data_IF_434989222973
#
_entry.id   IF_434989222973
#
_cell.length_a   1.000
_cell.length_b   1.000
_cell.length_c   1.000
_cell.angle_alpha   90.00
_cell.angle_beta   90.00
_cell.angle_gamma   90.00
#
_symmetry.space_group_name_H-M   'P 1'
#
loop_
_entity.id
_entity.type
_entity.pdbx_description
1 polymer ?
2 non-polymer ?
3 non-polymer ?
4 non-polymer ?
5 water ?
#
# COMPACT_ATOMS: atom_id res chain seq x y z
N UNK A 31 3.65 -34.48 -5.72
CA UNK A 31 3.79 -33.03 -5.66
C UNK A 31 3.24 -32.46 -4.33
N UNK A 32 3.86 -32.83 -3.20
CA UNK A 32 3.43 -32.50 -1.82
C UNK A 32 3.49 -30.99 -1.50
N UNK A 33 2.39 -30.41 -0.98
CA UNK A 33 2.28 -28.96 -0.81
C UNK A 33 2.27 -28.52 0.65
N UNK A 34 2.89 -27.38 0.92
CA UNK A 34 2.72 -26.73 2.21
C UNK A 34 1.99 -25.41 2.06
N UNK A 35 1.40 -24.94 3.14
CA UNK A 35 0.56 -23.74 3.07
C UNK A 35 0.96 -22.77 4.15
N UNK A 36 0.54 -21.53 4.00
CA UNK A 36 0.80 -20.51 4.99
C UNK A 36 -0.22 -19.41 4.84
N UNK A 37 -0.48 -18.67 5.92
CA UNK A 37 -1.61 -17.77 5.91
C UNK A 37 -1.20 -16.45 6.50
N UNK A 38 -1.63 -15.36 5.87
CA UNK A 38 -1.38 -14.04 6.40
C UNK A 38 -2.68 -13.25 6.36
N UNK A 39 -2.99 -12.64 7.49
CA UNK A 39 -4.05 -11.66 7.53
C UNK A 39 -3.39 -10.28 7.49
N UNK A 40 -3.79 -9.51 6.48
CA UNK A 40 -3.30 -8.18 6.23
C UNK A 40 -4.34 -7.28 6.80
N UNK A 41 -4.02 -6.68 7.93
CA UNK A 41 -5.00 -5.86 8.66
C UNK A 41 -4.71 -4.38 8.42
N UNK A 42 -5.27 -3.84 7.34
CA UNK A 42 -4.91 -2.52 6.86
C UNK A 42 -5.83 -1.54 7.57
N UNK A 43 -5.59 -0.25 7.37
CA UNK A 43 -6.49 0.80 7.97
C UNK A 43 -7.96 0.65 7.51
N UNK A 44 -8.22 0.21 6.26
CA UNK A 44 -9.58 0.25 5.74
C UNK A 44 -10.24 -1.13 5.62
N UNK A 45 -9.49 -2.23 5.74
CA UNK A 45 -10.05 -3.57 5.39
C UNK A 45 -9.07 -4.55 5.98
N UNK A 46 -9.52 -5.77 6.17
CA UNK A 46 -8.65 -6.89 6.38
C UNK A 46 -8.84 -7.86 5.22
N UNK A 47 -7.70 -8.40 4.71
CA UNK A 47 -7.73 -9.50 3.74
C UNK A 47 -6.92 -10.65 4.27
N UNK A 48 -7.32 -11.85 3.91
CA UNK A 48 -6.58 -13.03 4.29
C UNK A 48 -6.02 -13.61 3.00
N UNK A 49 -4.73 -13.94 3.02
CA UNK A 49 -4.13 -14.65 1.88
C UNK A 49 -3.62 -15.99 2.35
N UNK A 50 -3.95 -17.02 1.58
CA UNK A 50 -3.41 -18.36 1.80
C UNK A 50 -2.41 -18.63 0.66
N UNK A 51 -1.17 -18.98 1.02
CA UNK A 51 -0.10 -19.26 0.06
C UNK A 51 0.22 -20.74 0.10
N UNK A 52 0.68 -21.29 -1.03
CA UNK A 52 1.03 -22.69 -1.09
C UNK A 52 2.33 -22.84 -1.87
N UNK A 53 3.09 -23.90 -1.58
CA UNK A 53 4.36 -24.13 -2.21
C UNK A 53 4.73 -25.61 -2.08
N UNK A 54 5.53 -26.13 -3.03
CA UNK A 54 5.93 -27.53 -2.93
C UNK A 54 6.87 -27.70 -1.73
N UNK A 55 6.57 -28.70 -0.89
CA UNK A 55 7.46 -29.11 0.20
C UNK A 55 8.99 -29.08 -0.11
N UNK A 56 9.47 -29.82 -1.12
CA UNK A 56 10.93 -29.90 -1.36
C UNK A 56 11.60 -28.98 -2.40
N UNK A 57 10.86 -28.00 -2.94
CA UNK A 57 11.43 -26.88 -3.72
C UNK A 57 11.24 -25.53 -3.00
N UNK A 58 11.01 -25.56 -1.69
CA UNK A 58 10.50 -24.39 -0.95
C UNK A 58 11.41 -23.15 -0.81
N UNK A 59 12.73 -23.32 -0.95
CA UNK A 59 13.67 -22.19 -0.92
C UNK A 59 14.02 -21.63 -2.33
N UNK A 60 13.44 -22.21 -3.39
CA UNK A 60 13.51 -21.62 -4.74
C UNK A 60 12.83 -20.23 -4.71
N UNK A 61 13.42 -19.24 -5.38
CA UNK A 61 12.71 -17.97 -5.53
C UNK A 61 11.49 -18.07 -6.48
N UNK A 62 10.46 -17.26 -6.21
CA UNK A 62 9.22 -17.28 -7.01
C UNK A 62 8.34 -18.53 -6.92
N UNK A 63 8.68 -19.47 -6.02
CA UNK A 63 8.00 -20.78 -5.93
C UNK A 63 6.69 -20.67 -5.14
N UNK A 64 6.67 -19.83 -4.12
CA UNK A 64 5.44 -19.62 -3.33
C UNK A 64 4.45 -18.84 -4.18
N UNK A 65 3.20 -19.29 -4.24
CA UNK A 65 2.12 -18.54 -4.88
C UNK A 65 0.84 -18.51 -4.06
N UNK A 66 0.00 -17.52 -4.32
CA UNK A 66 -1.27 -17.43 -3.70
C UNK A 66 -2.17 -18.65 -4.10
N UNK A 67 -2.82 -19.27 -3.12
CA UNK A 67 -3.78 -20.35 -3.34
C UNK A 67 -5.23 -19.83 -3.29
N UNK A 68 -5.50 -18.91 -2.37
CA UNK A 68 -6.84 -18.39 -2.21
C UNK A 68 -6.75 -17.08 -1.42
N UNK A 69 -7.84 -16.36 -1.37
CA UNK A 69 -7.91 -15.23 -0.44
C UNK A 69 -9.31 -14.95 0.00
N UNK A 70 -9.43 -14.09 1.01
CA UNK A 70 -10.74 -13.71 1.53
C UNK A 70 -10.71 -12.25 1.98
N UNK A 71 -11.75 -11.52 1.58
CA UNK A 71 -12.01 -10.12 2.03
C UNK A 71 -12.97 -10.04 3.21
N UNK A 72 -12.48 -9.54 4.34
CA UNK A 72 -13.29 -9.52 5.55
C UNK A 72 -14.29 -8.38 5.31
N UNK A 73 -15.56 -8.60 5.62
CA UNK A 73 -16.63 -7.59 5.51
C UNK A 73 -16.45 -6.48 6.54
N UNK A 74 -16.71 -5.22 6.17
CA UNK A 74 -16.65 -4.10 7.10
C UNK A 74 -15.25 -3.44 7.21
N UNK A 75 -15.03 -2.65 8.26
CA UNK A 75 -13.80 -1.87 8.32
C UNK A 75 -12.57 -2.66 8.77
N UNK A 76 -11.44 -1.96 8.91
CA UNK A 76 -10.23 -2.53 9.46
C UNK A 76 -10.33 -2.76 10.96
N UNK A 77 -9.38 -3.51 11.51
CA UNK A 77 -9.43 -3.87 12.96
C UNK A 77 -9.34 -2.59 13.81
N UNK A 78 -8.57 -1.57 13.35
CA UNK A 78 -8.54 -0.29 14.10
C UNK A 78 -9.92 0.42 14.19
N UNK A 79 -10.86 0.11 13.28
CA UNK A 79 -12.16 0.75 13.32
C UNK A 79 -12.99 0.23 14.56
N UNK A 80 -12.53 -0.81 15.25
CA UNK A 80 -13.17 -1.32 16.46
C UNK A 80 -12.47 -0.90 17.72
N UNK A 81 -11.74 0.21 17.62
CA UNK A 81 -11.08 0.82 18.76
C UNK A 81 -11.94 0.87 20.06
N UNK A 82 -13.20 1.26 19.93
CA UNK A 82 -14.11 1.36 21.09
C UNK A 82 -15.01 0.16 21.33
N UNK A 83 -14.81 -0.90 20.56
CA UNK A 83 -15.54 -2.18 20.70
C UNK A 83 -14.59 -3.33 20.35
N UNK A 84 -13.47 -3.47 21.12
CA UNK A 84 -12.39 -4.37 20.65
C UNK A 84 -12.82 -5.83 20.32
N UNK A 85 -13.80 -6.38 21.02
CA UNK A 85 -14.18 -7.78 20.73
C UNK A 85 -14.71 -8.02 19.30
N UNK A 86 -15.36 -7.01 18.72
CA UNK A 86 -15.82 -7.12 17.36
C UNK A 86 -14.63 -7.30 16.38
N UNK A 87 -13.43 -6.82 16.74
CA UNK A 87 -12.25 -7.01 15.83
C UNK A 87 -11.95 -8.50 15.61
N UNK A 88 -11.85 -9.26 16.69
CA UNK A 88 -11.71 -10.71 16.63
C UNK A 88 -12.85 -11.37 15.84
N UNK A 89 -14.10 -11.05 16.16
CA UNK A 89 -15.27 -11.61 15.43
C UNK A 89 -15.30 -11.30 13.94
N UNK A 90 -14.75 -10.13 13.54
CA UNK A 90 -14.79 -9.74 12.14
C UNK A 90 -14.03 -10.78 11.28
N UNK A 91 -13.08 -11.50 11.89
CA UNK A 91 -12.18 -12.44 11.17
C UNK A 91 -12.82 -13.84 10.93
N UNK A 92 -13.90 -14.12 11.65
CA UNK A 92 -14.41 -15.51 11.70
C UNK A 92 -14.70 -16.06 10.33
N UNK A 93 -15.47 -15.36 9.54
CA UNK A 93 -15.91 -15.84 8.22
C UNK A 93 -14.72 -16.19 7.33
N UNK A 94 -13.73 -15.29 7.29
CA UNK A 94 -12.57 -15.60 6.47
C UNK A 94 -11.77 -16.75 7.07
N UNK A 95 -11.68 -16.87 8.40
CA UNK A 95 -10.98 -18.04 9.00
C UNK A 95 -11.74 -19.37 8.75
N UNK A 96 -13.07 -19.30 8.69
CA UNK A 96 -13.86 -20.48 8.25
C UNK A 96 -13.57 -20.84 6.77
N UNK A 97 -13.29 -19.86 5.91
CA UNK A 97 -12.91 -20.17 4.53
C UNK A 97 -11.53 -20.87 4.44
N UNK A 98 -10.59 -20.43 5.27
CA UNK A 98 -9.28 -21.06 5.41
C UNK A 98 -9.28 -22.53 5.86
N UNK A 99 -10.25 -22.95 6.71
CA UNK A 99 -10.37 -24.33 7.05
C UNK A 99 -10.77 -25.16 5.78
N UNK A 100 -11.59 -24.58 4.89
CA UNK A 100 -11.99 -25.23 3.60
C UNK A 100 -10.87 -25.12 2.54
N UNK A 101 -10.17 -24.00 2.50
CA UNK A 101 -9.05 -23.82 1.52
C UNK A 101 -7.81 -24.70 1.75
N UNK A 102 -7.41 -24.89 3.00
CA UNK A 102 -6.22 -25.66 3.32
C UNK A 102 -6.70 -27.09 3.74
N UNK A 103 -6.11 -28.18 3.16
CA UNK A 103 -6.57 -29.56 3.58
C UNK A 103 -6.34 -29.77 5.07
N UNK A 104 -7.22 -30.57 5.68
CA UNK A 104 -7.35 -30.69 7.12
C UNK A 104 -6.10 -31.26 7.76
N UNK A 105 -5.50 -32.24 7.10
CA UNK A 105 -4.29 -32.84 7.62
C UNK A 105 -3.09 -31.89 7.65
N UNK A 106 -3.21 -30.73 6.99
CA UNK A 106 -2.17 -29.71 7.02
C UNK A 106 -2.46 -28.52 7.96
N UNK A 107 -3.65 -28.47 8.58
CA UNK A 107 -4.00 -27.32 9.46
C UNK A 107 -2.92 -27.07 10.52
N UNK A 108 -2.68 -28.13 11.30
CA UNK A 108 -1.80 -28.08 12.46
C UNK A 108 -0.43 -27.46 12.15
N UNK A 109 0.08 -27.69 10.94
CA UNK A 109 1.42 -27.21 10.56
C UNK A 109 1.45 -26.03 9.58
N UNK A 110 0.28 -25.45 9.31
CA UNK A 110 0.19 -24.23 8.46
C UNK A 110 0.33 -22.99 9.34
N UNK A 111 1.42 -22.21 9.16
CA UNK A 111 1.59 -21.04 10.03
C UNK A 111 0.59 -19.93 9.69
N UNK A 112 0.12 -19.23 10.73
CA UNK A 112 -0.78 -18.13 10.52
C UNK A 112 -0.26 -16.89 11.19
N UNK A 113 -0.20 -15.79 10.43
CA UNK A 113 0.24 -14.48 10.94
C UNK A 113 -0.81 -13.43 10.72
N UNK A 114 -0.85 -12.46 11.61
CA UNK A 114 -1.57 -11.23 11.35
C UNK A 114 -0.58 -10.09 11.44
N UNK A 115 -0.56 -9.26 10.41
CA UNK A 115 0.25 -8.05 10.45
C UNK A 115 -0.67 -6.86 10.25
N UNK A 116 -0.55 -5.83 11.08
CA UNK A 116 -1.43 -4.64 10.95
C UNK A 116 -0.58 -3.41 10.53
N UNK A 117 -1.19 -2.49 9.79
CA UNK A 117 -0.43 -1.37 9.22
C UNK A 117 -0.83 0.01 9.81
N UNK A 118 -1.01 1.06 8.99
CA UNK A 118 -1.10 2.42 9.54
C UNK A 118 -2.40 2.72 10.25
N UNK A 119 -3.47 1.97 10.02
CA UNK A 119 -4.68 2.13 10.93
C UNK A 119 -4.34 1.88 12.38
N UNK A 120 -3.61 0.81 12.63
CA UNK A 120 -3.18 0.51 13.98
C UNK A 120 -2.02 1.40 14.45
N UNK A 121 -1.13 1.80 13.52
CA UNK A 121 -0.12 2.77 13.96
C UNK A 121 -0.76 4.09 14.38
N UNK A 122 -1.81 4.56 13.66
CA UNK A 122 -2.45 5.80 14.07
C UNK A 122 -3.20 5.59 15.41
N UNK A 123 -3.87 4.45 15.56
CA UNK A 123 -4.60 4.18 16.83
C UNK A 123 -3.61 4.14 18.02
N UNK A 124 -2.41 3.63 17.76
CA UNK A 124 -1.39 3.59 18.77
C UNK A 124 -0.90 4.97 19.29
N UNK A 125 -0.93 5.98 18.42
CA UNK A 125 -0.62 7.36 18.81
C UNK A 125 -1.74 7.91 19.69
N UNK A 126 -2.97 7.51 19.40
CA UNK A 126 -4.12 8.03 20.12
C UNK A 126 -4.31 7.34 21.46
N UNK A 127 -4.05 6.04 21.52
CA UNK A 127 -4.38 5.26 22.71
C UNK A 127 -3.76 3.91 22.60
N UNK A 128 -2.57 3.77 23.12
CA UNK A 128 -1.85 2.50 23.14
C UNK A 128 -2.71 1.40 23.87
N UNK A 129 -3.49 1.80 24.86
CA UNK A 129 -4.38 0.84 25.54
C UNK A 129 -5.45 0.28 24.63
N UNK A 130 -6.13 1.12 23.85
CA UNK A 130 -7.20 0.60 22.95
C UNK A 130 -6.56 -0.30 21.86
N UNK A 131 -5.41 0.14 21.33
CA UNK A 131 -4.57 -0.66 20.45
C UNK A 131 -4.26 -2.07 21.01
N UNK A 132 -3.78 -2.12 22.25
CA UNK A 132 -3.53 -3.41 22.93
C UNK A 132 -4.79 -4.30 23.01
N UNK A 133 -5.94 -3.68 23.31
CA UNK A 133 -7.23 -4.42 23.47
C UNK A 133 -7.65 -4.99 22.11
N UNK A 134 -7.36 -4.25 21.00
CA UNK A 134 -7.71 -4.78 19.66
C UNK A 134 -6.79 -5.97 19.30
N UNK A 135 -5.49 -5.79 19.55
CA UNK A 135 -4.53 -6.85 19.31
C UNK A 135 -4.92 -8.06 20.18
N UNK A 136 -5.32 -7.81 21.42
CA UNK A 136 -5.71 -8.93 22.30
C UNK A 136 -6.92 -9.63 21.71
N UNK A 137 -7.93 -8.90 21.25
CA UNK A 137 -9.12 -9.56 20.71
C UNK A 137 -8.83 -10.37 19.46
N UNK A 138 -8.02 -9.86 18.50
CA UNK A 138 -7.74 -10.68 17.31
C UNK A 138 -6.91 -11.91 17.72
N UNK A 139 -5.98 -11.73 18.65
CA UNK A 139 -5.20 -12.84 19.17
C UNK A 139 -6.09 -13.93 19.81
N UNK A 140 -6.96 -13.53 20.73
CA UNK A 140 -7.90 -14.49 21.28
C UNK A 140 -8.63 -15.28 20.18
N UNK A 141 -9.20 -14.59 19.19
CA UNK A 141 -9.95 -15.28 18.10
C UNK A 141 -9.09 -16.27 17.33
N UNK A 142 -7.88 -15.83 16.98
CA UNK A 142 -7.03 -16.58 16.06
C UNK A 142 -6.47 -17.80 16.75
N UNK A 143 -6.23 -17.67 18.07
CA UNK A 143 -5.78 -18.83 18.85
C UNK A 143 -6.82 -19.98 18.98
N UNK A 144 -8.12 -19.75 18.72
CA UNK A 144 -9.14 -20.85 18.76
C UNK A 144 -9.13 -21.73 17.50
N UNK A 145 -8.42 -21.31 16.46
CA UNK A 145 -8.35 -22.07 15.22
C UNK A 145 -7.16 -23.04 15.21
N UNK A 146 -7.20 -24.10 14.39
CA UNK A 146 -6.21 -25.20 14.45
C UNK A 146 -4.92 -24.96 13.69
N UNK A 147 -4.80 -23.80 13.05
CA UNK A 147 -3.52 -23.41 12.39
C UNK A 147 -2.43 -23.13 13.43
N UNK A 148 -1.18 -23.08 13.00
CA UNK A 148 -0.07 -22.78 13.90
C UNK A 148 0.02 -21.23 14.00
N UNK A 149 -0.65 -20.67 14.98
CA UNK A 149 -0.80 -19.22 15.06
C UNK A 149 0.48 -18.60 15.60
N UNK A 150 1.13 -17.73 14.83
CA UNK A 150 2.47 -17.24 15.18
C UNK A 150 2.48 -15.79 15.67
N UNK A 151 1.30 -15.17 15.77
CA UNK A 151 1.21 -13.86 16.45
C UNK A 151 0.52 -12.78 15.63
N UNK A 152 -0.01 -11.78 16.34
CA UNK A 152 -0.51 -10.56 15.77
C UNK A 152 0.46 -9.41 16.13
N UNK A 153 0.95 -8.73 15.10
CA UNK A 153 1.95 -7.65 15.25
C UNK A 153 1.55 -6.41 14.41
N UNK A 154 1.98 -5.24 14.85
CA UNK A 154 1.94 -4.07 14.01
C UNK A 154 3.27 -3.95 13.30
N UNK A 155 3.24 -3.86 11.98
CA UNK A 155 4.43 -3.67 11.17
C UNK A 155 4.89 -2.26 11.29
N UNK A 156 6.20 -2.05 11.25
CA UNK A 156 6.69 -0.73 11.06
C UNK A 156 6.45 -0.26 9.60
N UNK A 157 6.51 1.04 9.38
CA UNK A 157 6.56 1.59 8.03
C UNK A 157 7.65 1.00 7.13
N UNK A 158 8.82 0.77 7.68
CA UNK A 158 9.92 0.17 6.95
C UNK A 158 9.57 -1.27 6.54
N UNK A 159 9.04 -2.04 7.49
CA UNK A 159 8.63 -3.42 7.19
C UNK A 159 7.65 -3.39 6.03
N UNK A 160 6.69 -2.50 6.12
CA UNK A 160 5.61 -2.55 5.18
C UNK A 160 6.12 -2.23 3.78
N UNK A 161 7.05 -1.25 3.68
CA UNK A 161 7.67 -0.90 2.37
C UNK A 161 8.60 -2.01 1.88
N UNK A 162 9.52 -2.52 2.72
CA UNK A 162 10.44 -3.56 2.27
C UNK A 162 9.72 -4.83 1.88
N UNK A 163 8.74 -5.25 2.68
CA UNK A 163 8.07 -6.53 2.36
C UNK A 163 7.25 -6.49 1.07
N UNK A 164 6.67 -5.35 0.73
CA UNK A 164 6.06 -5.30 -0.62
C UNK A 164 7.08 -5.28 -1.76
N UNK A 165 8.20 -4.62 -1.54
CA UNK A 165 9.32 -4.71 -2.55
C UNK A 165 9.76 -6.18 -2.73
N UNK A 166 9.91 -6.91 -1.63
CA UNK A 166 10.33 -8.33 -1.72
C UNK A 166 9.21 -9.11 -2.41
N UNK A 167 7.95 -8.84 -2.11
CA UNK A 167 6.86 -9.63 -2.82
C UNK A 167 6.99 -9.43 -4.36
N UNK A 168 7.06 -8.18 -4.83
CA UNK A 168 6.99 -7.94 -6.25
C UNK A 168 8.20 -8.63 -6.90
N UNK A 169 9.37 -8.45 -6.34
CA UNK A 169 10.61 -8.98 -6.95
C UNK A 169 10.75 -10.49 -6.87
N UNK A 170 10.24 -11.08 -5.78
CA UNK A 170 10.23 -12.54 -5.64
C UNK A 170 9.30 -13.14 -6.71
N UNK A 171 8.11 -12.58 -6.85
CA UNK A 171 7.13 -13.13 -7.82
C UNK A 171 7.60 -12.96 -9.28
N UNK A 172 8.30 -11.86 -9.58
CA UNK A 172 8.81 -11.66 -10.95
C UNK A 172 10.21 -12.22 -11.17
N UNK A 173 10.68 -12.99 -10.21
CA UNK A 173 11.94 -13.73 -10.36
C UNK A 173 13.14 -12.79 -10.65
N UNK A 174 13.13 -11.62 -10.04
CA UNK A 174 14.26 -10.64 -10.19
C UNK A 174 15.46 -11.01 -9.36
N UNK A 175 15.31 -12.01 -8.49
CA UNK A 175 16.46 -12.41 -7.63
C UNK A 175 17.28 -13.58 -8.22
N UNK A 176 16.83 -14.18 -9.33
CA UNK A 176 17.62 -15.18 -10.11
C UNK A 176 18.96 -14.52 -10.58
N UNK A 177 20.09 -15.22 -10.48
CA UNK A 177 21.30 -14.71 -11.09
C UNK A 177 21.37 -15.10 -12.61
N UNK A 178 21.08 -14.16 -13.51
CA UNK A 178 20.89 -14.50 -14.95
C UNK A 178 22.24 -14.70 -15.66
N UNK A 179 22.29 -15.69 -16.57
CA UNK A 179 23.51 -15.99 -17.35
C UNK A 179 23.91 -17.42 -16.99
N UNK A 180 25.21 -17.73 -17.19
CA UNK A 180 25.72 -19.06 -16.96
C UNK A 180 27.21 -18.87 -16.76
N UNK A 181 27.94 -19.92 -16.34
CA UNK A 181 29.37 -19.84 -16.03
C UNK A 181 30.17 -19.23 -17.18
N UNK A 182 31.06 -18.27 -16.82
CA UNK A 182 31.84 -17.62 -17.87
C UNK A 182 31.06 -16.47 -18.52
N UNK A 183 29.74 -16.35 -18.26
CA UNK A 183 29.02 -15.26 -18.94
C UNK A 183 27.78 -14.80 -18.15
N UNK A 184 28.03 -14.10 -17.06
CA UNK A 184 27.00 -13.61 -16.19
C UNK A 184 26.53 -12.29 -16.72
N UNK A 185 25.23 -12.05 -16.68
CA UNK A 185 24.81 -10.72 -17.18
C UNK A 185 25.27 -9.66 -16.20
N UNK A 186 25.75 -8.54 -16.74
CA UNK A 186 26.35 -7.49 -15.91
C UNK A 186 25.88 -6.18 -16.51
N UNK A 187 25.34 -5.26 -15.68
CA UNK A 187 25.17 -5.39 -14.23
C UNK A 187 24.14 -6.47 -13.95
N UNK A 188 23.98 -6.88 -12.72
CA UNK A 188 22.96 -7.91 -12.46
C UNK A 188 21.54 -7.39 -12.76
N UNK A 189 20.61 -8.31 -13.02
CA UNK A 189 19.18 -8.01 -13.23
C UNK A 189 18.67 -6.90 -12.27
N UNK A 190 18.03 -5.87 -12.83
CA UNK A 190 17.49 -4.78 -12.02
C UNK A 190 16.28 -5.29 -11.27
N UNK A 191 15.94 -4.61 -10.19
CA UNK A 191 14.80 -4.98 -9.38
C UNK A 191 13.74 -3.86 -9.58
N UNK A 192 12.51 -4.19 -9.21
CA UNK A 192 11.39 -3.33 -9.43
C UNK A 192 11.19 -2.58 -8.17
N UNK A 193 11.06 -1.26 -8.29
CA UNK A 193 10.73 -0.45 -7.15
C UNK A 193 9.25 -0.68 -6.83
N UNK A 194 8.82 -0.33 -5.60
CA UNK A 194 7.44 -0.54 -5.20
C UNK A 194 6.85 0.76 -4.63
N UNK A 195 5.67 1.11 -5.10
CA UNK A 195 4.92 2.24 -4.53
C UNK A 195 3.55 1.71 -4.15
N UNK A 196 3.20 1.89 -2.88
CA UNK A 196 1.96 1.24 -2.29
C UNK A 196 1.16 2.43 -1.76
N UNK A 197 0.00 2.67 -2.34
CA UNK A 197 -0.87 3.74 -1.79
C UNK A 197 -1.98 3.03 -0.99
N UNK A 198 -1.81 2.97 0.33
CA UNK A 198 -2.85 2.37 1.18
C UNK A 198 -3.89 3.43 1.57
N UNK A 199 -4.66 3.17 2.64
CA UNK A 199 -5.68 4.10 3.08
C UNK A 199 -5.13 5.14 4.02
N UNK A 200 -4.09 4.81 4.79
CA UNK A 200 -3.63 5.73 5.86
C UNK A 200 -2.16 6.08 5.71
N UNK A 201 -1.39 5.28 4.98
CA UNK A 201 0.04 5.68 4.70
C UNK A 201 0.38 5.31 3.25
N UNK A 202 1.46 5.87 2.74
CA UNK A 202 1.99 5.45 1.43
C UNK A 202 3.50 5.15 1.54
N UNK A 203 3.96 4.10 0.84
CA UNK A 203 5.37 3.67 0.87
C UNK A 203 6.01 3.79 -0.49
N UNK A 204 7.30 4.13 -0.47
CA UNK A 204 8.14 4.08 -1.67
C UNK A 204 9.42 3.32 -1.29
N UNK A 205 9.76 2.31 -2.08
CA UNK A 205 10.87 1.44 -1.78
C UNK A 205 11.57 1.06 -3.11
N UNK A 206 12.90 1.18 -3.14
CA UNK A 206 13.64 0.85 -4.34
C UNK A 206 15.13 0.66 -4.10
N UNK A 207 15.74 -0.25 -4.87
CA UNK A 207 17.18 -0.42 -4.92
C UNK A 207 17.88 0.85 -5.43
N UNK A 208 18.96 1.24 -4.75
CA UNK A 208 19.68 2.48 -5.05
C UNK A 208 21.17 2.29 -4.88
N UNK A 209 21.96 3.00 -5.70
CA UNK A 209 23.41 3.04 -5.56
C UNK A 209 23.81 4.30 -4.77
N UNK A 210 22.86 5.18 -4.45
CA UNK A 210 23.23 6.42 -3.75
C UNK A 210 23.66 6.20 -2.31
N UNK A 211 24.58 7.04 -1.83
CA UNK A 211 24.94 6.98 -0.41
C UNK A 211 23.72 7.19 0.51
N UNK A 212 23.69 6.45 1.61
CA UNK A 212 22.62 6.58 2.61
C UNK A 212 22.81 7.89 3.38
N UNK A 213 21.78 8.70 3.61
CA UNK A 213 22.01 9.88 4.49
C UNK A 213 21.19 9.86 5.76
N UNK A 214 20.24 8.94 5.84
CA UNK A 214 19.39 8.84 7.00
C UNK A 214 19.24 7.36 7.34
N UNK A 215 19.73 6.96 8.52
CA UNK A 215 19.56 5.55 8.92
C UNK A 215 18.11 5.00 8.84
N UNK A 216 17.10 5.81 9.12
CA UNK A 216 15.71 5.33 9.10
C UNK A 216 15.22 4.94 7.70
N UNK A 217 15.93 5.39 6.66
CA UNK A 217 15.56 5.04 5.25
C UNK A 217 16.39 3.87 4.64
N UNK A 218 17.39 3.41 5.39
CA UNK A 218 18.47 2.58 4.81
C UNK A 218 18.18 1.11 5.08
N UNK A 219 18.22 0.30 4.04
CA UNK A 219 17.89 -1.10 4.15
C UNK A 219 18.98 -1.91 3.45
N UNK A 220 19.47 -2.96 4.10
CA UNK A 220 20.44 -3.87 3.49
C UNK A 220 19.94 -5.29 3.57
N UNK A 221 19.74 -5.92 2.43
CA UNK A 221 19.20 -7.28 2.39
C UNK A 221 20.20 -8.22 1.78
N UNK A 222 20.21 -9.44 2.28
CA UNK A 222 21.07 -10.49 1.72
C UNK A 222 20.12 -11.64 1.29
N UNK A 223 20.00 -11.83 -0.02
CA UNK A 223 18.98 -12.70 -0.63
C UNK A 223 19.66 -13.52 -1.71
N UNK A 224 19.57 -14.83 -1.57
CA UNK A 224 20.21 -15.79 -2.47
C UNK A 224 21.66 -15.44 -2.78
N UNK A 225 22.44 -15.07 -1.77
CA UNK A 225 23.84 -14.77 -2.00
C UNK A 225 24.15 -13.35 -2.43
N UNK A 226 23.13 -12.52 -2.60
CA UNK A 226 23.37 -11.19 -3.12
C UNK A 226 23.02 -10.12 -2.12
N UNK A 227 23.80 -9.03 -2.17
CA UNK A 227 23.52 -7.86 -1.37
C UNK A 227 22.64 -6.86 -2.16
N UNK A 228 21.49 -6.52 -1.57
CA UNK A 228 20.62 -5.43 -2.16
C UNK A 228 20.65 -4.23 -1.23
N UNK A 229 21.06 -3.10 -1.80
CA UNK A 229 21.07 -1.83 -1.06
C UNK A 229 19.76 -1.09 -1.37
N UNK A 230 18.95 -0.81 -0.35
CA UNK A 230 17.61 -0.39 -0.63
C UNK A 230 17.23 0.88 0.14
N UNK A 231 16.44 1.75 -0.51
CA UNK A 231 15.85 2.94 0.14
C UNK A 231 14.36 2.61 0.41
N UNK A 232 13.87 2.95 1.60
CA UNK A 232 12.43 2.89 1.83
C UNK A 232 12.00 4.09 2.67
N UNK A 233 10.76 4.53 2.43
CA UNK A 233 10.11 5.51 3.29
C UNK A 233 8.59 5.29 3.31
N UNK A 234 7.98 5.49 4.50
CA UNK A 234 6.53 5.42 4.64
C UNK A 234 6.10 6.77 5.12
N UNK A 235 5.19 7.38 4.37
CA UNK A 235 4.58 8.67 4.75
C UNK A 235 3.26 8.38 5.45
N UNK A 236 3.26 8.43 6.77
CA UNK A 236 2.09 8.28 7.57
C UNK A 236 1.17 9.51 7.28
N UNK A 237 -0.14 9.29 7.18
CA UNK A 237 -1.12 10.31 6.83
C UNK A 237 -1.19 10.67 5.36
N UNK A 238 -0.43 9.98 4.54
CA UNK A 238 -0.45 10.19 3.09
C UNK A 238 -1.13 9.02 2.35
N UNK A 239 -1.86 8.18 3.07
CA UNK A 239 -2.75 7.27 2.43
C UNK A 239 -4.01 7.96 1.87
N UNK A 240 -4.72 7.23 1.00
CA UNK A 240 -5.81 7.80 0.27
C UNK A 240 -6.92 8.36 1.18
N UNK A 241 -7.38 7.58 2.16
CA UNK A 241 -8.48 8.05 3.05
C UNK A 241 -8.07 9.24 3.92
N UNK A 242 -6.82 9.21 4.39
CA UNK A 242 -6.34 10.33 5.20
C UNK A 242 -6.09 11.59 4.36
N UNK A 243 -5.56 11.44 3.13
CA UNK A 243 -5.46 12.59 2.25
C UNK A 243 -6.86 13.18 1.99
N UNK A 244 -7.89 12.34 1.75
CA UNK A 244 -9.21 12.89 1.47
C UNK A 244 -9.72 13.67 2.68
N UNK A 245 -9.49 13.12 3.88
CA UNK A 245 -9.90 13.80 5.06
C UNK A 245 -9.15 15.18 5.25
N UNK A 246 -7.82 15.17 5.00
CA UNK A 246 -7.06 16.45 5.08
C UNK A 246 -7.52 17.52 4.03
N UNK A 247 -7.82 17.07 2.78
CA UNK A 247 -8.29 18.00 1.77
C UNK A 247 -9.68 18.53 2.13
N UNK A 248 -10.57 17.67 2.68
CA UNK A 248 -11.84 18.11 3.19
C UNK A 248 -11.70 19.15 4.36
N UNK A 249 -10.86 18.88 5.35
CA UNK A 249 -10.55 19.83 6.45
C UNK A 249 -10.06 21.15 5.85
N UNK A 250 -9.22 21.04 4.80
CA UNK A 250 -8.62 22.22 4.22
C UNK A 250 -9.68 23.03 3.38
N UNK A 251 -10.53 22.32 2.60
CA UNK A 251 -11.56 22.92 1.81
C UNK A 251 -12.55 23.66 2.73
N UNK A 252 -12.88 23.00 3.85
CA UNK A 252 -13.75 23.60 4.87
C UNK A 252 -13.16 24.93 5.41
N UNK A 253 -11.90 24.93 5.77
CA UNK A 253 -11.23 26.12 6.32
C UNK A 253 -11.05 27.24 5.26
N UNK A 254 -10.65 26.89 4.05
CA UNK A 254 -10.23 27.91 3.08
C UNK A 254 -11.40 28.37 2.25
N UNK A 255 -12.29 27.45 1.84
CA UNK A 255 -13.29 27.77 0.82
C UNK A 255 -14.75 27.70 1.27
N UNK A 256 -15.06 26.80 2.17
CA UNK A 256 -16.48 26.43 2.38
C UNK A 256 -17.23 25.91 1.09
N UNK A 257 -16.47 25.41 0.12
CA UNK A 257 -16.99 24.52 -0.92
C UNK A 257 -15.80 23.58 -1.17
N UNK A 258 -15.99 22.46 -1.84
CA UNK A 258 -14.89 21.57 -2.09
C UNK A 258 -14.53 21.64 -3.61
N UNK A 259 -13.43 22.33 -3.96
CA UNK A 259 -13.14 22.48 -5.40
C UNK A 259 -12.86 21.11 -6.12
N UNK A 260 -12.36 20.10 -5.40
CA UNK A 260 -12.17 18.75 -5.98
C UNK A 260 -13.42 17.93 -6.16
N UNK A 261 -14.51 18.27 -5.46
CA UNK A 261 -15.76 17.52 -5.66
C UNK A 261 -16.52 18.04 -6.91
N UNK A 262 -17.32 17.17 -7.53
CA UNK A 262 -17.96 17.60 -8.77
C UNK A 262 -19.16 18.51 -8.47
N UNK A 263 -19.35 19.47 -9.35
CA UNK A 263 -20.50 20.39 -9.27
C UNK A 263 -21.82 19.59 -9.32
N UNK A 264 -22.67 19.81 -8.33
CA UNK A 264 -23.91 19.06 -8.24
C UNK A 264 -23.84 18.06 -7.11
N UNK A 265 -22.61 17.76 -6.63
CA UNK A 265 -22.47 16.84 -5.52
C UNK A 265 -22.36 17.63 -4.22
N UNK A 266 -23.11 17.20 -3.22
CA UNK A 266 -23.02 17.80 -1.92
C UNK A 266 -23.32 16.77 -0.85
N UNK A 267 -22.84 17.02 0.37
CA UNK A 267 -23.09 16.10 1.44
C UNK A 267 -23.04 16.83 2.79
N UNK A 268 -23.62 16.21 3.81
CA UNK A 268 -23.61 16.74 5.18
C UNK A 268 -22.38 16.23 5.87
N UNK A 269 -21.43 17.09 6.20
CA UNK A 269 -20.20 16.68 6.80
C UNK A 269 -20.29 16.77 8.33
N UNK A 270 -19.93 15.70 8.99
CA UNK A 270 -19.93 15.67 10.46
C UNK A 270 -18.54 16.10 10.89
N UNK A 271 -18.38 17.29 11.52
CA UNK A 271 -17.05 17.87 11.71
C UNK A 271 -16.18 17.06 12.67
N UNK A 272 -16.81 16.49 13.69
CA UNK A 272 -16.08 15.68 14.62
C UNK A 272 -15.35 14.49 13.93
N UNK A 273 -15.95 13.90 12.90
CA UNK A 273 -15.28 12.85 12.15
C UNK A 273 -14.10 13.43 11.35
N UNK A 274 -14.22 14.67 10.85
CA UNK A 274 -13.17 15.27 10.01
C UNK A 274 -11.95 15.47 10.90
N UNK A 275 -12.15 15.92 12.13
CA UNK A 275 -11.02 16.38 12.96
C UNK A 275 -10.50 15.38 14.01
N UNK A 276 -11.07 14.19 14.08
CA UNK A 276 -10.65 13.22 15.13
C UNK A 276 -9.39 12.47 14.73
N UNK A 277 -9.00 12.53 13.47
CA UNK A 277 -7.81 11.82 13.04
C UNK A 277 -6.50 12.49 13.55
N UNK A 278 -5.47 11.70 13.95
CA UNK A 278 -4.18 12.37 14.18
C UNK A 278 -3.74 13.19 12.96
N UNK A 279 -4.17 12.78 11.75
CA UNK A 279 -3.75 13.43 10.50
C UNK A 279 -4.37 14.84 10.27
N UNK A 280 -5.50 15.11 10.92
CA UNK A 280 -6.21 16.37 10.75
C UNK A 280 -6.37 17.21 12.01
N UNK A 281 -5.88 16.73 13.16
CA UNK A 281 -5.96 17.44 14.45
C UNK A 281 -5.28 18.80 14.31
N UNK A 282 -4.23 18.80 13.47
CA UNK A 282 -3.40 20.00 13.22
C UNK A 282 -4.09 21.05 12.35
N UNK A 283 -5.27 20.71 11.81
CA UNK A 283 -6.08 21.63 11.01
C UNK A 283 -7.32 22.26 11.73
N UNK A 284 -7.58 21.93 13.00
CA UNK A 284 -8.83 22.49 13.67
C UNK A 284 -9.02 24.04 13.70
N UNK A 291 -20.56 23.86 15.93
CA UNK A 291 -21.27 23.28 14.78
C UNK A 291 -20.95 21.80 14.65
N UNK A 292 -21.97 20.98 14.64
CA UNK A 292 -21.68 19.57 14.52
C UNK A 292 -21.66 19.18 13.02
N UNK A 293 -22.49 19.83 12.20
CA UNK A 293 -22.65 19.37 10.84
C UNK A 293 -22.67 20.56 9.89
N UNK A 294 -21.88 20.47 8.82
CA UNK A 294 -21.91 21.49 7.77
C UNK A 294 -22.19 20.86 6.40
N UNK A 295 -23.00 21.56 5.64
CA UNK A 295 -23.26 21.17 4.27
C UNK A 295 -22.06 21.59 3.41
N UNK A 296 -21.53 20.73 2.53
CA UNK A 296 -20.41 21.15 1.64
C UNK A 296 -20.69 20.63 0.23
N UNK A 297 -20.48 21.46 -0.78
CA UNK A 297 -20.77 21.12 -2.17
C UNK A 297 -19.52 21.24 -3.04
N UNK A 298 -19.49 20.42 -4.10
CA UNK A 298 -18.44 20.49 -5.09
C UNK A 298 -18.59 21.60 -6.09
N UNK A 299 -17.49 21.98 -6.69
CA UNK A 299 -17.53 23.05 -7.70
C UNK A 299 -16.76 22.72 -8.98
N UNK A 300 -16.22 21.49 -9.10
CA UNK A 300 -15.45 21.08 -10.30
C UNK A 300 -14.42 22.09 -10.75
N UNK A 301 -13.52 22.48 -9.86
CA UNK A 301 -12.52 23.50 -10.18
C UNK A 301 -11.16 22.85 -10.13
N UNK A 302 -10.66 22.47 -11.31
CA UNK A 302 -9.45 21.67 -11.38
C UNK A 302 -8.28 22.49 -10.83
N UNK A 303 -8.26 23.79 -11.13
CA UNK A 303 -7.15 24.64 -10.69
C UNK A 303 -7.10 24.86 -9.18
N UNK A 304 -8.23 25.18 -8.55
CA UNK A 304 -8.31 25.25 -7.10
C UNK A 304 -8.05 23.93 -6.40
N UNK A 305 -8.57 22.84 -6.98
CA UNK A 305 -8.23 21.49 -6.49
C UNK A 305 -6.67 21.22 -6.49
N UNK A 306 -6.02 21.57 -7.59
CA UNK A 306 -4.58 21.43 -7.69
C UNK A 306 -3.89 22.30 -6.60
N UNK A 307 -4.34 23.53 -6.42
CA UNK A 307 -3.83 24.38 -5.35
C UNK A 307 -4.02 23.74 -3.98
N UNK A 308 -5.22 23.18 -3.77
CA UNK A 308 -5.54 22.52 -2.48
C UNK A 308 -4.61 21.32 -2.18
N UNK A 309 -4.46 20.44 -3.16
CA UNK A 309 -3.56 19.28 -3.09
C UNK A 309 -2.10 19.74 -2.87
N UNK A 310 -1.66 20.82 -3.56
CA UNK A 310 -0.25 21.25 -3.43
C UNK A 310 0.15 21.57 -1.98
N UNK A 311 -0.80 22.04 -1.17
CA UNK A 311 -0.46 22.37 0.20
C UNK A 311 -0.14 21.11 1.02
N UNK A 312 -0.39 19.92 0.49
CA UNK A 312 -0.09 18.68 1.25
C UNK A 312 1.44 18.43 1.36
N UNK A 313 2.21 19.08 0.48
CA UNK A 313 3.63 18.77 0.27
C UNK A 313 4.50 19.95 0.72
N UNK A 314 5.22 19.80 1.80
CA UNK A 314 6.13 20.88 2.21
C UNK A 314 7.47 20.69 1.51
N UNK A 315 7.82 21.66 0.68
CA UNK A 315 8.98 21.55 -0.20
C UNK A 315 10.01 22.64 0.25
N UNK A 316 9.80 23.29 1.39
CA UNK A 316 10.59 24.49 1.78
C UNK A 316 11.93 24.21 2.47
N UNK A 317 12.08 23.02 3.04
CA UNK A 317 13.27 22.72 3.82
C UNK A 317 13.81 21.29 3.58
N UNK A 318 15.13 21.16 3.49
CA UNK A 318 15.79 19.85 3.34
C UNK A 318 17.12 19.85 4.09
N UNK A 319 17.24 19.07 5.18
CA UNK A 319 18.50 19.03 5.93
C UNK A 319 19.51 18.06 5.32
N UNK A 320 19.14 17.42 4.20
CA UNK A 320 19.98 16.41 3.52
C UNK A 320 20.44 17.01 2.19
N UNK A 321 21.19 16.25 1.39
CA UNK A 321 21.59 16.73 0.07
C UNK A 321 20.44 16.85 -0.90
N UNK A 322 19.46 15.95 -0.76
CA UNK A 322 18.23 16.11 -1.45
C UNK A 322 17.10 15.35 -0.74
N UNK A 323 15.89 15.86 -0.91
CA UNK A 323 14.71 15.36 -0.25
C UNK A 323 13.61 15.02 -1.24
N UNK A 324 12.65 14.22 -0.78
CA UNK A 324 11.37 14.08 -1.51
C UNK A 324 10.54 15.27 -1.08
N UNK A 325 9.88 15.17 0.10
CA UNK A 325 9.16 16.32 0.69
C UNK A 325 9.06 16.14 2.20
N UNK A 326 8.58 17.19 2.87
CA UNK A 326 8.53 17.26 4.31
C UNK A 326 9.87 17.05 4.94
N UNK A 327 10.99 17.48 4.27
CA UNK A 327 12.28 17.33 4.94
C UNK A 327 12.80 15.87 4.92
N UNK A 328 12.16 14.97 4.17
CA UNK A 328 12.58 13.57 4.21
C UNK A 328 13.66 13.31 3.13
N UNK A 329 14.74 12.64 3.51
CA UNK A 329 15.78 12.25 2.57
C UNK A 329 15.23 11.32 1.50
N UNK A 330 15.62 11.54 0.24
CA UNK A 330 15.29 10.58 -0.79
C UNK A 330 16.27 10.75 -1.95
N UNK A 331 16.98 9.67 -2.34
CA UNK A 331 17.89 9.75 -3.49
C UNK A 331 17.06 9.75 -4.81
N UNK A 332 17.71 9.99 -5.96
CA UNK A 332 16.91 10.10 -7.22
C UNK A 332 16.14 8.79 -7.48
N UNK A 333 14.86 8.84 -7.85
CA UNK A 333 14.22 7.58 -8.29
C UNK A 333 14.95 6.97 -9.49
N UNK A 334 15.01 5.66 -9.56
CA UNK A 334 15.74 4.94 -10.66
C UNK A 334 15.13 3.56 -10.85
N UNK A 335 15.17 3.06 -12.08
CA UNK A 335 14.75 1.69 -12.43
C UNK A 335 13.26 1.56 -12.70
N UNK A 336 12.76 0.35 -12.97
CA UNK A 336 11.34 0.19 -13.08
C UNK A 336 10.71 0.24 -11.73
N UNK A 337 9.41 0.55 -11.69
CA UNK A 337 8.61 0.54 -10.42
C UNK A 337 7.27 -0.13 -10.74
N UNK A 338 6.70 -0.86 -9.75
CA UNK A 338 5.30 -1.24 -9.80
C UNK A 338 4.52 -0.37 -8.78
N UNK A 339 3.46 0.25 -9.21
CA UNK A 339 2.56 1.03 -8.33
C UNK A 339 1.26 0.26 -8.23
N UNK A 340 0.96 -0.20 -7.01
CA UNK A 340 -0.20 -1.07 -6.79
C UNK A 340 -1.22 -0.39 -5.84
N UNK A 341 -2.07 -1.20 -5.19
CA UNK A 341 -3.11 -0.69 -4.27
C UNK A 341 -3.86 0.50 -4.89
N UNK A 342 -3.98 1.65 -4.20
CA UNK A 342 -4.83 2.75 -4.76
C UNK A 342 -4.19 3.49 -5.96
N UNK A 343 -2.87 3.32 -6.19
CA UNK A 343 -2.35 3.84 -7.48
C UNK A 343 -3.08 3.09 -8.62
N UNK A 344 -3.07 1.76 -8.56
CA UNK A 344 -3.74 0.96 -9.57
C UNK A 344 -5.25 1.29 -9.67
N UNK A 345 -5.96 1.28 -8.53
CA UNK A 345 -7.47 1.47 -8.57
C UNK A 345 -7.82 2.80 -9.23
N UNK A 346 -6.99 3.84 -8.96
CA UNK A 346 -7.29 5.18 -9.45
C UNK A 346 -6.93 5.26 -10.95
N UNK A 347 -5.76 4.73 -11.33
CA UNK A 347 -5.38 4.65 -12.78
C UNK A 347 -6.39 3.79 -13.54
N UNK A 348 -6.90 2.74 -12.89
CA UNK A 348 -7.87 1.84 -13.57
C UNK A 348 -9.15 2.63 -13.87
N UNK A 349 -9.55 3.47 -12.94
CA UNK A 349 -10.69 4.36 -13.18
C UNK A 349 -10.48 5.31 -14.35
N UNK A 350 -9.33 5.98 -14.36
CA UNK A 350 -9.05 6.94 -15.44
C UNK A 350 -9.03 6.26 -16.82
N UNK A 351 -8.48 5.05 -16.93
CA UNK A 351 -8.33 4.41 -18.25
C UNK A 351 -9.64 3.67 -18.61
N UNK A 352 -10.20 2.93 -17.68
CA UNK A 352 -11.35 2.06 -17.95
C UNK A 352 -12.69 2.76 -17.94
N UNK A 353 -12.89 3.68 -17.01
CA UNK A 353 -14.14 4.42 -16.97
C UNK A 353 -14.10 5.76 -17.72
N UNK A 354 -13.12 6.60 -17.47
CA UNK A 354 -13.05 7.88 -18.19
C UNK A 354 -12.55 7.69 -19.63
N UNK A 355 -11.96 6.53 -19.95
CA UNK A 355 -11.44 6.27 -21.29
C UNK A 355 -10.26 7.15 -21.67
N UNK A 356 -9.38 7.50 -20.75
CA UNK A 356 -8.31 8.47 -21.02
C UNK A 356 -6.94 7.85 -20.92
N UNK A 357 -6.01 8.22 -21.79
CA UNK A 357 -4.68 7.63 -21.62
C UNK A 357 -3.96 8.16 -20.38
N UNK A 358 -3.09 7.34 -19.76
CA UNK A 358 -2.23 7.82 -18.67
C UNK A 358 -0.76 7.37 -18.83
N UNK A 359 -0.34 7.18 -20.10
CA UNK A 359 1.01 6.73 -20.42
C UNK A 359 2.14 7.69 -20.04
N UNK A 360 1.86 8.99 -20.01
CA UNK A 360 2.90 9.95 -19.68
C UNK A 360 2.42 10.76 -18.48
N UNK A 361 3.32 11.46 -17.79
CA UNK A 361 2.90 12.38 -16.68
C UNK A 361 1.97 13.47 -17.17
N UNK A 362 2.22 13.98 -18.37
CA UNK A 362 1.34 15.00 -19.02
C UNK A 362 -0.06 14.45 -19.34
N UNK A 363 -0.16 13.19 -19.78
CA UNK A 363 -1.49 12.58 -19.95
C UNK A 363 -2.20 12.37 -18.59
N UNK A 364 -1.45 11.93 -17.58
CA UNK A 364 -2.06 11.72 -16.23
C UNK A 364 -2.61 13.09 -15.75
N UNK A 365 -1.81 14.16 -15.87
CA UNK A 365 -2.28 15.52 -15.54
C UNK A 365 -3.53 15.99 -16.33
N UNK A 366 -3.55 15.76 -17.66
CA UNK A 366 -4.73 16.07 -18.49
C UNK A 366 -5.90 15.23 -18.05
N UNK A 367 -5.65 13.94 -17.73
CA UNK A 367 -6.76 13.07 -17.33
C UNK A 367 -7.35 13.54 -15.97
N UNK A 368 -6.51 14.05 -15.10
CA UNK A 368 -6.97 14.49 -13.82
C UNK A 368 -7.81 15.77 -13.96
N UNK A 369 -7.39 16.64 -14.90
CA UNK A 369 -8.06 17.90 -15.14
C UNK A 369 -9.41 17.65 -15.75
N UNK A 370 -9.47 16.82 -16.78
CA UNK A 370 -10.75 16.44 -17.40
C UNK A 370 -11.66 15.81 -16.32
N UNK A 371 -11.14 14.91 -15.50
CA UNK A 371 -11.98 14.25 -14.48
C UNK A 371 -12.53 15.28 -13.45
N UNK A 372 -11.65 16.16 -12.97
CA UNK A 372 -12.01 17.19 -12.02
C UNK A 372 -13.03 18.20 -12.59
N UNK A 373 -12.98 18.45 -13.90
CA UNK A 373 -13.91 19.41 -14.49
C UNK A 373 -15.31 18.82 -14.75
N UNK A 374 -15.47 17.52 -14.61
CA UNK A 374 -16.79 16.90 -14.86
C UNK A 374 -17.79 17.36 -13.78
N UNK A 375 -19.03 17.61 -14.17
CA UNK A 375 -20.06 17.89 -13.17
C UNK A 375 -20.49 16.50 -12.60
N UNK A 376 -21.26 16.50 -11.50
CA UNK A 376 -21.70 15.24 -10.86
C UNK A 376 -22.67 14.40 -11.77
N UNK A 377 -23.54 15.08 -12.54
CA UNK A 377 -24.37 14.37 -13.53
C UNK A 377 -23.52 13.75 -14.64
N UNK A 378 -22.50 14.44 -15.13
CA UNK A 378 -21.65 13.87 -16.15
C UNK A 378 -20.82 12.65 -15.69
N UNK A 379 -20.36 12.68 -14.45
CA UNK A 379 -19.54 11.60 -13.91
C UNK A 379 -20.47 10.40 -13.70
N UNK A 380 -21.65 10.65 -13.14
CA UNK A 380 -22.62 9.55 -12.97
C UNK A 380 -23.09 8.91 -14.28
N UNK A 381 -23.24 9.68 -15.36
CA UNK A 381 -23.55 9.09 -16.69
C UNK A 381 -22.56 8.02 -17.15
N UNK A 382 -21.31 8.12 -16.69
CA UNK A 382 -20.26 7.15 -17.04
C UNK A 382 -20.25 5.87 -16.21
N UNK A 383 -21.05 5.82 -15.16
CA UNK A 383 -20.93 4.74 -14.16
C UNK A 383 -22.32 4.25 -13.91
N UNK A 384 -22.74 3.26 -14.68
CA UNK A 384 -24.11 2.77 -14.57
C UNK A 384 -24.38 2.10 -13.22
N UNK A 385 -23.39 1.50 -12.57
CA UNK A 385 -23.65 0.78 -11.31
C UNK A 385 -23.35 1.64 -10.07
N UNK A 386 -22.88 0.99 -9.02
CA UNK A 386 -22.69 1.67 -7.72
C UNK A 386 -21.69 2.84 -7.81
N UNK A 387 -21.99 3.89 -7.09
CA UNK A 387 -21.35 5.18 -7.21
C UNK A 387 -20.36 5.46 -6.05
N UNK A 388 -20.00 4.46 -5.25
CA UNK A 388 -19.17 4.80 -4.09
C UNK A 388 -17.76 5.14 -4.65
N UNK A 389 -17.11 6.08 -4.00
CA UNK A 389 -15.78 6.58 -4.42
C UNK A 389 -15.79 7.53 -5.59
N UNK A 390 -16.92 7.55 -6.34
CA UNK A 390 -17.02 8.32 -7.59
C UNK A 390 -16.67 9.81 -7.40
N UNK A 391 -17.21 10.45 -6.34
CA UNK A 391 -16.94 11.88 -6.08
C UNK A 391 -15.48 12.15 -5.65
N UNK A 392 -14.71 11.11 -5.32
CA UNK A 392 -13.34 11.27 -4.82
C UNK A 392 -12.22 11.11 -5.84
N UNK A 393 -12.51 10.58 -7.04
CA UNK A 393 -11.46 10.27 -8.05
C UNK A 393 -10.65 11.48 -8.42
N UNK A 394 -11.30 12.62 -8.59
CA UNK A 394 -10.62 13.87 -8.95
C UNK A 394 -9.52 14.18 -7.92
N UNK A 395 -9.89 14.24 -6.64
CA UNK A 395 -8.95 14.54 -5.58
C UNK A 395 -7.82 13.47 -5.51
N UNK A 396 -8.17 12.18 -5.62
CA UNK A 396 -7.15 11.15 -5.50
C UNK A 396 -6.19 11.18 -6.71
N UNK A 397 -6.74 11.38 -7.92
CA UNK A 397 -5.94 11.37 -9.14
C UNK A 397 -4.95 12.54 -9.02
N UNK A 398 -5.46 13.69 -8.60
CA UNK A 398 -4.66 14.90 -8.41
C UNK A 398 -3.54 14.72 -7.37
N UNK A 399 -3.86 14.07 -6.27
CA UNK A 399 -2.84 13.80 -5.25
C UNK A 399 -1.77 12.88 -5.85
N UNK A 400 -2.19 11.84 -6.57
CA UNK A 400 -1.22 10.88 -7.10
C UNK A 400 -0.30 11.60 -8.13
N UNK A 401 -0.90 12.42 -9.00
CA UNK A 401 -0.07 13.18 -9.96
C UNK A 401 0.96 14.03 -9.22
N UNK A 402 0.52 14.68 -8.16
CA UNK A 402 1.47 15.56 -7.42
C UNK A 402 2.49 14.80 -6.61
N UNK A 403 2.03 13.76 -5.93
CA UNK A 403 2.96 12.86 -5.23
C UNK A 403 4.10 12.32 -6.08
N UNK A 404 3.78 11.81 -7.28
CA UNK A 404 4.79 11.29 -8.16
C UNK A 404 5.67 12.45 -8.65
N UNK A 405 5.08 13.60 -9.06
CA UNK A 405 5.92 14.59 -9.80
C UNK A 405 6.57 15.57 -8.86
N UNK A 406 5.84 16.09 -7.89
CA UNK A 406 6.36 17.04 -6.94
C UNK A 406 6.99 16.40 -5.72
N UNK A 407 6.41 15.30 -5.24
CA UNK A 407 6.91 14.68 -4.02
C UNK A 407 8.12 13.79 -4.27
N UNK A 408 7.99 12.84 -5.16
CA UNK A 408 9.08 11.89 -5.42
C UNK A 408 10.05 12.32 -6.54
N UNK A 409 9.62 13.32 -7.33
CA UNK A 409 10.44 13.90 -8.41
C UNK A 409 10.61 12.98 -9.60
N UNK A 410 9.60 12.16 -9.89
CA UNK A 410 9.59 11.47 -11.21
C UNK A 410 9.53 12.52 -12.28
N UNK A 411 10.06 12.26 -13.43
CA UNK A 411 9.81 13.15 -14.58
C UNK A 411 9.39 12.29 -15.76
N UNK A 412 9.31 12.87 -16.95
CA UNK A 412 8.79 12.04 -18.06
C UNK A 412 9.70 10.81 -18.28
N UNK A 413 11.01 10.98 -18.17
CA UNK A 413 11.91 9.82 -18.35
C UNK A 413 11.76 8.73 -17.28
N UNK A 414 11.71 9.09 -16.00
CA UNK A 414 11.60 8.01 -15.03
C UNK A 414 10.16 7.45 -15.01
N UNK A 415 9.15 8.31 -15.28
CA UNK A 415 7.75 7.86 -15.17
C UNK A 415 7.42 6.75 -16.18
N UNK A 416 8.08 6.80 -17.33
CA UNK A 416 7.94 5.80 -18.40
C UNK A 416 8.29 4.38 -17.87
N UNK A 417 9.03 4.28 -16.77
CA UNK A 417 9.45 3.00 -16.23
C UNK A 417 8.49 2.46 -15.15
N UNK A 418 7.37 3.18 -14.92
CA UNK A 418 6.40 2.83 -13.90
C UNK A 418 5.24 2.04 -14.53
N UNK A 419 4.87 0.92 -13.95
CA UNK A 419 3.67 0.19 -14.41
C UNK A 419 2.66 0.14 -13.25
N UNK A 420 1.36 0.15 -13.59
CA UNK A 420 0.33 0.16 -12.53
C UNK A 420 -0.27 -1.25 -12.60
N UNK A 421 0.01 -2.08 -11.61
CA UNK A 421 -0.55 -3.42 -11.63
C UNK A 421 -0.74 -3.83 -10.20
N UNK A 422 -1.68 -4.73 -9.96
CA UNK A 422 -2.00 -5.17 -8.60
C UNK A 422 -1.71 -6.69 -8.38
N UNK A 423 -1.34 -7.38 -9.45
CA UNK A 423 -1.18 -8.81 -9.44
C UNK A 423 0.05 -9.18 -10.22
N UNK A 424 0.81 -10.15 -9.74
CA UNK A 424 1.95 -10.72 -10.48
C UNK A 424 1.85 -12.23 -10.33
N UNK A 425 2.06 -12.97 -11.43
CA UNK A 425 1.89 -14.45 -11.39
C UNK A 425 0.70 -14.94 -10.58
N UNK A 426 -0.49 -14.38 -10.81
CA UNK A 426 -1.71 -14.86 -10.07
C UNK A 426 -1.71 -14.62 -8.55
N UNK A 427 -0.79 -13.81 -8.06
CA UNK A 427 -0.70 -13.47 -6.65
C UNK A 427 -0.90 -11.94 -6.47
N UNK A 428 -1.74 -11.55 -5.54
CA UNK A 428 -1.91 -10.11 -5.26
C UNK A 428 -0.57 -9.50 -4.77
N UNK A 429 -0.19 -8.36 -5.32
CA UNK A 429 1.00 -7.64 -4.83
C UNK A 429 0.69 -6.78 -3.59
N UNK A 430 1.52 -6.94 -2.56
CA UNK A 430 1.30 -6.34 -1.25
C UNK A 430 2.48 -6.81 -0.45
N UNK A 431 2.48 -6.48 0.82
CA UNK A 431 3.54 -6.85 1.71
C UNK A 431 3.31 -8.25 2.28
N UNK A 432 2.07 -8.81 2.24
CA UNK A 432 1.79 -10.05 2.98
C UNK A 432 2.75 -11.25 2.55
N UNK A 433 2.99 -11.46 1.25
CA UNK A 433 3.84 -12.57 0.83
C UNK A 433 5.28 -12.40 1.37
N UNK A 434 5.88 -11.22 1.15
CA UNK A 434 7.25 -10.90 1.66
C UNK A 434 7.34 -11.14 3.18
N UNK A 435 6.31 -10.69 3.88
CA UNK A 435 6.25 -10.89 5.37
C UNK A 435 6.27 -12.38 5.73
N UNK A 436 5.36 -13.13 5.09
CA UNK A 436 5.34 -14.59 5.25
C UNK A 436 6.67 -15.29 4.90
N UNK A 437 7.26 -14.89 3.78
CA UNK A 437 8.60 -15.40 3.41
C UNK A 437 9.68 -15.18 4.47
N UNK A 438 9.64 -14.03 5.09
CA UNK A 438 10.65 -13.65 6.08
C UNK A 438 10.42 -14.44 7.38
N UNK A 439 9.17 -14.44 7.88
CA UNK A 439 8.90 -15.06 9.22
C UNK A 439 8.96 -16.56 9.15
N UNK A 440 8.69 -17.12 7.96
CA UNK A 440 8.80 -18.56 7.78
C UNK A 440 10.19 -18.92 7.26
N UNK A 441 11.04 -17.91 7.08
CA UNK A 441 12.39 -18.22 6.66
C UNK A 441 12.50 -18.95 5.37
N UNK A 442 11.73 -18.56 4.40
CA UNK A 442 11.76 -19.26 3.14
C UNK A 442 12.69 -18.65 2.09
N UNK A 443 13.36 -17.53 2.37
CA UNK A 443 14.35 -17.00 1.39
C UNK A 443 15.73 -17.11 2.00
N UNK A 444 16.59 -17.97 1.44
CA UNK A 444 17.87 -18.11 2.13
C UNK A 444 18.75 -16.86 1.89
N UNK A 445 19.56 -16.53 2.89
CA UNK A 445 20.55 -15.46 2.79
C UNK A 445 21.56 -15.82 1.70
N UNK A 446 21.98 -17.08 1.67
CA UNK A 446 22.96 -17.57 0.73
C UNK A 446 22.41 -18.80 0.00
N UNK A 447 22.88 -19.07 -1.22
CA UNK A 447 22.54 -20.35 -1.90
C UNK A 447 23.19 -21.58 -1.20
N UNK A 448 22.62 -22.81 -1.37
CA UNK A 448 23.25 -23.95 -0.63
C UNK A 448 24.71 -24.19 -1.08
N UNK A 449 25.55 -24.58 -0.12
CA UNK A 449 27.03 -24.73 -0.28
C UNK A 449 27.66 -23.51 -0.93
N UNK A 450 26.99 -22.35 -0.79
CA UNK A 450 27.31 -21.09 -1.55
C UNK A 450 27.37 -21.35 -3.08
N UNK A 451 26.63 -22.38 -3.55
CA UNK A 451 26.71 -22.79 -4.95
C UNK A 451 28.20 -22.93 -5.36
N UNK A 452 29.00 -23.57 -4.49
CA UNK A 452 30.42 -23.85 -4.74
C UNK A 452 31.28 -22.56 -4.99
N UNK A 453 30.78 -21.42 -4.49
CA UNK A 453 31.44 -20.11 -4.69
C UNK A 453 31.43 -19.60 -6.14
N UNK A 454 30.62 -20.24 -6.99
CA UNK A 454 30.49 -19.88 -8.42
C UNK A 454 29.86 -18.49 -8.76
N UNK A 455 29.23 -17.82 -7.78
CA UNK A 455 28.75 -16.42 -7.93
C UNK A 455 29.64 -15.34 -7.27
N UNK A 456 30.86 -15.69 -6.85
CA UNK A 456 31.72 -14.79 -6.01
C UNK A 456 32.15 -13.46 -6.64
#
# INVERSE_FOLDING_TARGET
>A
MAHHHHHHVGTGSNDDDDKSPDPTQDVREPPALKYGIVLDAGSSHTSMFVYKWPADKENDTGIVGQHSSCDVQGGGISSYANDPSKAGQSLVRCLEQALRDVPRDRHASTPLYLGATAGMRLLNLTSPEATARVLEAVTQTLTQYPFDFRGARILSGQDEGVFGWVTANYLLENFIKYGWVGRWIRPRKGTLGAMDLGGASTQITFETTSPSEDPGNEVHLRLYGQHYRVYTHSFLCYGRDQILLRLLASALQIHRFHPCWPKGYSTQVLLQEVYQSPCTMGQRPRAFNGSAIVSLSGTSNATLCRDLVSRLFNISSCPFSQCSFNGVFQPPVAGNFIAFSAFYYTVDFLTTVMGLPVGTLKQLEEATEITCNQTWTELQARVPGQKTRLADYCAVAMFIHQLLSRGYHFDERSFREVVFQKKAADTAVGWALGYMLNLTNLIPADLPGLRKGTHFS
#
